data_IF_540394680491
#
_entry.id   IF_540394680491
#
_cell.length_a   1.000
_cell.length_b   1.000
_cell.length_c   1.000
_cell.angle_alpha   90.00
_cell.angle_beta   90.00
_cell.angle_gamma   90.00
#
_symmetry.space_group_name_H-M   'P 1'
#
loop_
_entity.id
_entity.type
_entity.pdbx_description
1 polymer ?
#
# COMPACT_ATOMS: atom_id res chain seq x y z
N UNK A 1 5.26 41.50 13.26
CA UNK A 1 5.28 40.00 13.60
C UNK A 1 3.81 39.75 14.06
N UNK A 2 3.53 38.78 12.89
CA UNK A 2 1.80 37.60 13.38
C UNK A 2 2.18 36.75 13.96
N UNK A 3 1.19 36.98 15.41
CA UNK A 3 1.17 35.68 15.79
C UNK A 3 1.12 34.49 15.40
N UNK A 4 1.66 33.52 15.55
CA UNK A 4 1.21 31.89 15.08
C UNK A 4 -0.19 31.59 15.85
N UNK A 5 -1.50 31.31 14.85
CA UNK A 5 -2.37 31.04 15.74
C UNK A 5 -2.24 29.47 16.31
N UNK A 6 -2.59 29.28 17.64
CA UNK A 6 -2.40 28.34 18.85
C UNK A 6 -3.39 27.19 18.31
N UNK A 7 -3.38 26.49 18.11
CA UNK A 7 -3.69 25.23 17.53
C UNK A 7 -3.93 24.37 18.92
N UNK A 8 -5.22 24.75 19.97
CA UNK A 8 -5.69 24.40 21.16
C UNK A 8 -4.30 24.46 22.35
N UNK A 9 -3.18 24.69 22.64
CA UNK A 9 -2.46 24.99 23.39
C UNK A 9 -1.15 24.03 23.80
N UNK A 10 -1.33 23.56 22.09
CA UNK A 10 -0.01 22.86 21.82
C UNK A 10 0.61 23.47 20.78
N UNK A 11 1.58 23.84 20.95
CA UNK A 11 2.81 24.21 20.11
C UNK A 11 3.44 23.05 19.12
N UNK A 12 4.01 23.83 17.75
CA UNK A 12 4.09 23.11 16.66
C UNK A 12 5.33 22.17 17.16
N UNK A 13 6.17 23.02 17.91
CA UNK A 13 7.14 22.09 18.06
C UNK A 13 7.24 21.11 19.68
N UNK A 14 5.94 21.26 20.10
CA UNK A 14 5.67 19.81 20.86
C UNK A 14 5.08 18.71 20.17
N UNK A 15 4.28 19.31 19.30
CA UNK A 15 3.46 17.76 18.44
C UNK A 15 4.97 17.74 17.24
N UNK A 16 5.74 17.87 17.03
CA UNK A 16 7.12 17.77 16.57
C UNK A 16 7.31 17.04 17.26
N UNK A 17 8.04 17.30 18.59
CA UNK A 17 8.72 16.63 19.75
C UNK A 17 7.92 15.62 20.06
N UNK A 18 6.55 15.68 20.62
CA UNK A 18 5.96 14.06 20.49
C UNK A 18 5.72 13.10 19.11
N UNK A 19 5.99 13.75 18.12
CA UNK A 19 5.68 12.41 16.99
C UNK A 19 7.27 11.78 16.99
N UNK A 20 8.36 12.52 16.91
CA UNK A 20 9.58 12.27 17.40
C UNK A 20 9.91 11.54 18.46
N UNK A 21 9.58 11.88 19.50
CA UNK A 21 9.89 10.65 20.56
C UNK A 21 8.32 9.52 20.98
N UNK A 22 7.24 9.68 20.68
CA UNK A 22 6.77 8.96 20.77
C UNK A 22 6.28 7.97 19.45
N UNK A 23 6.50 6.39 19.78
CA UNK A 23 6.04 5.52 18.40
C UNK A 23 4.85 5.22 18.18
N UNK A 24 4.31 6.55 17.54
CA UNK A 24 3.32 5.82 16.59
C UNK A 24 2.67 4.49 16.69
N UNK A 25 1.64 3.91 16.79
CA UNK A 25 1.22 2.96 16.14
C UNK A 25 1.89 2.30 14.78
N UNK A 26 2.31 1.68 14.06
CA UNK A 26 2.72 1.47 13.04
C UNK A 26 1.39 1.61 12.03
N UNK A 27 0.33 1.24 12.21
CA UNK A 27 -0.96 1.48 11.55
C UNK A 27 -1.77 1.96 11.95
N UNK A 28 -1.43 3.51 12.53
CA UNK A 28 -2.34 5.08 13.31
C UNK A 28 -2.64 5.38 11.83
N UNK A 29 -3.74 5.78 12.03
CA UNK A 29 -4.68 6.28 10.65
C UNK A 29 -4.93 5.19 9.07
N UNK A 30 -4.30 3.99 9.21
CA UNK A 30 -4.49 2.79 8.24
C UNK A 30 -6.76 2.29 8.73
N UNK A 31 -7.15 1.79 7.95
CA UNK A 31 -8.67 1.69 8.25
C UNK A 31 -8.61 -0.08 8.57
N UNK A 32 -9.88 -0.34 8.96
CA UNK A 32 -9.82 -1.84 9.41
C UNK A 32 -9.81 -2.73 8.38
N UNK A 33 -9.78 -2.98 7.04
CA UNK A 33 -9.34 -3.55 6.47
C UNK A 33 -7.55 -3.79 6.24
N UNK A 34 -7.20 -2.71 5.91
CA UNK A 34 -5.97 -2.34 6.17
C UNK A 34 -5.36 -3.18 7.05
N UNK A 35 -5.95 -2.66 8.24
CA UNK A 35 -5.62 -3.49 9.38
C UNK A 35 -5.55 -5.00 10.19
N UNK A 36 -6.70 -5.12 9.41
CA UNK A 36 -6.90 -6.92 9.18
C UNK A 36 -5.55 -7.42 8.98
N UNK A 37 -5.58 -7.33 7.17
CA UNK A 37 -4.60 -7.70 6.75
C UNK A 37 -2.92 -8.30 7.05
N UNK A 38 -2.64 -6.59 7.21
CA UNK A 38 -1.58 -6.75 8.29
C UNK A 38 -1.40 -7.74 9.58
N UNK A 39 -2.37 -7.69 10.17
CA UNK A 39 -2.04 -8.62 11.20
C UNK A 39 -2.76 -9.82 11.14
N UNK A 40 -3.79 -10.77 10.00
CA UNK A 40 -3.10 -12.11 9.70
C UNK A 40 -2.17 -12.35 8.64
N UNK A 41 -1.82 -11.31 8.10
CA UNK A 41 -0.31 -12.06 7.57
C UNK A 41 0.99 -11.92 8.64
N UNK A 42 1.30 -11.37 9.48
CA UNK A 42 1.67 -11.38 10.63
C UNK A 42 1.46 -12.71 11.69
N UNK A 43 0.57 -13.20 11.79
CA UNK A 43 -0.15 -14.34 12.31
C UNK A 43 0.67 -15.70 11.81
N UNK A 44 0.28 -15.59 9.92
CA UNK A 44 0.89 -16.53 9.12
C UNK A 44 2.32 -16.19 9.60
N UNK A 45 2.58 -15.29 9.44
CA UNK A 45 4.73 -15.46 9.55
C UNK A 45 5.00 -16.23 10.94
N UNK A 46 3.89 -16.10 12.14
CA UNK A 46 4.53 -16.72 13.36
C UNK A 46 4.39 -17.92 13.30
N UNK A 47 3.36 -18.37 12.52
CA UNK A 47 2.87 -19.96 12.58
C UNK A 47 3.86 -20.79 11.04
N UNK A 48 4.42 -19.91 9.83
CA UNK A 48 5.56 -20.26 9.49
C UNK A 48 6.41 -20.72 10.29
N UNK A 49 7.12 -19.68 10.83
CA UNK A 49 8.26 -19.77 12.13
C UNK A 49 8.32 -20.63 12.82
N UNK A 50 6.88 -21.26 13.18
CA UNK A 50 6.41 -22.60 13.50
C UNK A 50 6.39 -24.43 12.92
N UNK A 51 6.67 -24.37 11.33
CA UNK A 51 6.98 -24.96 11.15
C UNK A 51 5.07 -25.37 10.14
N UNK A 52 4.36 -24.52 10.45
CA UNK A 52 3.09 -25.10 10.41
C UNK A 52 2.58 -25.45 8.33
N UNK A 53 1.96 -26.55 8.28
CA UNK A 53 1.80 -26.95 7.25
C UNK A 53 0.32 -27.14 7.12
N UNK A 54 -0.59 -27.38 6.06
CA UNK A 54 -1.39 -27.69 5.20
C UNK A 54 -2.00 -27.49 4.46
N UNK A 55 -3.55 -27.64 4.15
CA UNK A 55 -4.56 -27.51 2.84
C UNK A 55 -4.73 -25.87 3.24
N UNK A 56 -6.10 -25.09 3.01
CA UNK A 56 -6.13 -23.75 3.08
C UNK A 56 -6.78 -23.34 4.45
N UNK A 57 -6.58 -22.23 4.77
CA UNK A 57 -7.23 -21.53 5.84
C UNK A 57 -7.50 -20.19 5.22
N UNK A 58 -8.76 -19.85 5.22
CA UNK A 58 -9.39 -18.70 5.43
C UNK A 58 -9.86 -17.33 6.85
N UNK A 59 -9.59 -16.27 6.29
CA UNK A 59 -9.55 -15.52 7.91
C UNK A 59 -10.88 -14.18 6.97
N UNK A 60 -11.96 -13.89 7.76
CA UNK A 60 -12.87 -12.81 7.05
C UNK A 60 -13.03 -11.78 8.64
N UNK A 61 -12.71 -10.61 7.81
CA UNK A 61 -13.19 -9.50 8.86
C UNK A 61 -14.73 -9.65 9.20
N UNK A 62 -15.24 -9.81 10.25
CA UNK A 62 -16.60 -9.29 10.85
C UNK A 62 -16.42 -8.37 12.02
N UNK A 63 -16.87 -7.33 12.11
CA UNK A 63 -16.72 -6.40 13.31
C UNK A 63 -17.79 -6.74 14.24
N UNK A 64 -18.70 -7.31 13.45
CA UNK A 64 -20.31 -7.83 14.13
C UNK A 64 -19.70 -9.01 15.23
N UNK A 65 -18.94 -9.42 15.36
CA UNK A 65 -18.63 -10.91 15.99
C UNK A 65 -19.08 -10.34 18.02
N UNK A 66 -18.46 -8.97 18.06
CA UNK A 66 -18.61 -9.22 19.43
C UNK A 66 -20.48 -8.96 19.81
N UNK A 67 -20.87 -8.49 18.52
CA UNK A 67 -22.85 -8.08 18.88
C UNK A 67 -24.10 -9.24 18.81
N UNK A 68 -23.04 -10.31 17.85
CA UNK A 68 -23.85 -11.48 17.74
C UNK A 68 -24.35 -12.16 18.76
N UNK A 69 -25.45 -12.33 18.70
CA UNK A 69 -26.55 -13.89 19.30
C UNK A 69 -26.21 -15.11 18.45
N UNK A 70 -27.08 -16.62 18.67
CA UNK A 70 -25.63 -17.48 18.29
C UNK A 70 -26.33 -17.62 16.73
N UNK A 71 -24.90 -17.29 15.75
CA UNK A 71 -24.87 -17.86 14.67
C UNK A 71 -25.40 -18.83 14.16
N UNK A 72 -26.21 -19.30 12.79
CA UNK A 72 -26.39 -20.47 12.11
C UNK A 72 -25.79 -21.23 11.81
N UNK A 73 -24.22 -21.13 12.55
CA UNK A 73 -23.54 -21.66 12.04
C UNK A 73 -22.37 -22.55 14.02
N UNK A 74 -22.09 -23.29 14.30
CA UNK A 74 -21.26 -24.06 15.20
C UNK A 74 -20.16 -23.01 15.14
N UNK A 75 -19.93 -21.81 16.54
CA UNK A 75 -18.51 -21.16 16.49
C UNK A 75 -17.89 -21.94 17.59
N UNK A 76 -16.52 -21.69 17.04
CA UNK A 76 -15.75 -22.01 18.82
C UNK A 76 -14.55 -20.85 18.39
N UNK A 77 -14.67 -20.51 20.17
CA UNK A 77 -14.31 -19.13 20.35
C UNK A 77 -12.17 -19.56 20.62
N UNK A 78 -11.61 -18.21 20.22
CA UNK A 78 -10.25 -18.57 20.23
C UNK A 78 -9.44 -17.00 20.74
N UNK A 79 -9.79 -16.86 21.91
CA UNK A 79 -9.00 -15.46 22.28
C UNK A 79 -7.56 -15.33 22.06
N UNK A 80 -7.04 -14.24 21.43
CA UNK A 80 -5.79 -13.58 21.38
C UNK A 80 -5.10 -14.69 20.12
N UNK A 81 -5.75 -14.85 19.67
CA UNK A 81 -5.43 -15.26 18.00
C UNK A 81 -3.76 -15.06 17.64
N UNK A 82 -3.90 -13.22 17.75
CA UNK A 82 -2.88 -12.56 16.96
C UNK A 82 -1.58 -13.14 17.59
N UNK A 83 -1.26 -14.25 18.84
CA UNK A 83 -0.45 -14.70 19.53
C UNK A 83 0.90 -15.57 18.96
N UNK A 84 -0.27 -16.25 17.76
CA UNK A 84 0.38 -17.48 16.42
C UNK A 84 0.22 -18.63 17.93
N UNK A 85 -0.08 -18.55 19.05
CA UNK A 85 -0.13 -19.68 19.68
C UNK A 85 -1.04 -21.40 19.22
N UNK A 86 -2.40 -20.84 18.46
CA UNK A 86 -2.86 -21.80 17.87
C UNK A 86 -2.56 -22.27 16.51
N UNK A 87 -3.06 -23.09 15.70
CA UNK A 87 -3.07 -23.62 14.41
C UNK A 87 -4.07 -22.75 13.86
N UNK A 88 -3.52 -22.54 12.82
CA UNK A 88 -4.64 -21.54 11.53
C UNK A 88 -4.92 -22.43 10.33
N UNK A 89 -3.78 -23.68 10.03
CA UNK A 89 -4.64 -24.10 8.55
C UNK A 89 -5.28 -25.34 8.57
N UNK A 90 -6.44 -25.22 7.48
CA UNK A 90 -7.22 -26.09 7.86
C UNK A 90 -8.44 -25.64 8.40
N UNK A 91 -8.33 -24.14 8.58
CA UNK A 91 -9.87 -23.75 9.86
C UNK A 91 -10.11 -22.28 8.37
N UNK A 92 -11.36 -21.69 9.09
CA UNK A 92 -12.50 -20.77 8.56
C UNK A 92 -12.39 -19.94 9.82
N UNK A 93 -11.99 -18.90 9.79
CA UNK A 93 -11.89 -17.81 10.92
C UNK A 93 -12.62 -16.32 10.77
N UNK A 94 -13.44 -16.27 11.52
CA UNK A 94 -14.59 -14.85 11.27
C UNK A 94 -13.48 -14.45 12.81
N UNK A 95 -12.88 -13.03 12.50
CA UNK A 95 -12.14 -11.92 13.50
C UNK A 95 -12.32 -10.84 13.05
N UNK A 96 -11.56 -9.86 14.30
CA UNK A 96 -11.80 -8.58 14.06
C UNK A 96 -10.45 -8.02 13.22
N UNK A 97 -10.14 -6.72 13.07
CA UNK A 97 -9.28 -6.51 12.82
C UNK A 97 -7.83 -6.24 13.53
N UNK A 98 -8.17 -6.66 15.43
CA UNK A 98 -7.36 -6.93 16.09
C UNK A 98 -7.40 -8.13 16.40
N UNK A 99 -7.42 -9.10 15.97
CA UNK A 99 -7.58 -10.08 16.05
C UNK A 99 -7.51 -10.93 17.67
N UNK A 100 -8.26 -10.27 18.58
CA UNK A 100 -8.42 -10.29 20.02
C UNK A 100 -9.14 -10.99 20.31
N UNK A 101 -10.01 -11.24 19.84
CA UNK A 101 -11.38 -11.92 19.35
C UNK A 101 -11.38 -12.54 17.82
N UNK A 102 -11.55 -14.42 17.95
CA UNK A 102 -11.49 -15.20 16.53
C UNK A 102 -12.68 -15.85 17.09
N UNK A 103 -12.97 -16.53 15.63
CA UNK A 103 -14.18 -17.68 15.95
C UNK A 103 -13.69 -18.57 14.59
N UNK A 104 -13.09 -19.48 15.00
CA UNK A 104 -13.42 -20.65 14.41
C UNK A 104 -15.27 -21.29 13.73
N UNK A 105 -14.99 -21.27 12.87
CA UNK A 105 -16.74 -21.56 11.68
C UNK A 105 -16.25 -22.82 11.41
N UNK A 106 -17.21 -23.82 12.10
CA UNK A 106 -17.09 -25.25 11.98
C UNK A 106 -17.44 -25.36 10.68
N UNK A 107 -16.78 -25.56 9.80
CA UNK A 107 -17.79 -26.07 7.88
C UNK A 107 -16.20 -26.94 7.69
N UNK A 108 -16.81 -27.53 6.59
CA UNK A 108 -16.23 -28.46 6.08
C UNK A 108 -15.95 -28.55 4.60
N UNK A 109 -15.00 -28.13 4.55
CA UNK A 109 -14.62 -28.53 2.45
C UNK A 109 -13.45 -29.43 2.94
N UNK A 110 -13.42 -29.52 1.19
CA UNK A 110 -11.74 -30.81 0.84
C UNK A 110 -10.79 -30.06 -0.42
N UNK A 111 -11.77 -29.09 -0.63
CA UNK A 111 -10.64 -28.13 -1.88
C UNK A 111 -10.88 -26.61 -1.62
N UNK A 112 -10.03 -26.20 -2.36
CA UNK A 112 -10.60 -24.72 -2.74
C UNK A 112 -11.67 -24.02 -3.51
N UNK A 113 -12.17 -24.87 -4.28
CA UNK A 113 -13.36 -24.48 -4.89
C UNK A 113 -14.99 -24.39 -3.74
N UNK A 114 -14.54 -26.03 -3.32
CA UNK A 114 -15.60 -26.11 -2.12
C UNK A 114 -15.42 -25.17 -0.90
N UNK A 115 -14.07 -24.72 -0.33
CA UNK A 115 -14.17 -23.28 -0.01
C UNK A 115 -14.70 -22.03 -0.01
N UNK A 116 -14.52 -21.86 -1.34
CA UNK A 116 -15.29 -20.29 -1.74
C UNK A 116 -16.88 -20.76 -1.99
N UNK A 117 -17.00 -22.16 -2.00
CA UNK A 117 -19.10 -22.12 -1.81
C UNK A 117 -19.14 -22.00 -0.76
N UNK A 118 -18.19 -22.74 0.29
CA UNK A 118 -18.55 -22.44 1.76
C UNK A 118 -19.11 -21.21 2.10
N UNK A 119 -17.74 -20.15 1.95
CA UNK A 119 -17.84 -18.56 2.21
C UNK A 119 -19.43 -18.05 1.65
N UNK A 120 -19.59 -18.36 0.46
CA UNK A 120 -20.63 -17.94 -0.35
C UNK A 120 -21.94 -18.32 0.43
N UNK A 121 -21.87 -20.11 0.68
CA UNK A 121 -23.42 -20.32 1.28
C UNK A 121 -23.50 -19.68 3.27
N UNK A 122 -22.33 -18.86 3.15
CA UNK A 122 -22.41 -18.37 4.56
C UNK A 122 -22.86 -17.19 4.72
N UNK A 123 -23.13 -16.41 3.82
CA UNK A 123 -23.06 -15.12 3.36
C UNK A 123 -22.01 -14.26 3.61
N UNK A 124 -21.15 -14.75 3.37
CA UNK A 124 -19.29 -14.29 3.87
C UNK A 124 -19.03 -13.46 2.89
N UNK A 125 -19.26 -13.42 1.42
CA UNK A 125 -18.72 -13.09 0.39
C UNK A 125 -18.58 -11.83 0.40
N UNK A 126 -19.26 -11.09 1.15
CA UNK A 126 -19.00 -9.02 0.42
C UNK A 126 -17.39 -9.17 1.37
N UNK A 127 -16.87 -9.72 2.71
CA UNK A 127 -16.29 -9.49 3.53
C UNK A 127 -15.16 -9.31 3.48
N UNK A 128 -13.73 -8.52 3.38
CA UNK A 128 -12.57 -8.60 3.63
C UNK A 128 -12.30 -9.62 3.76
N UNK A 129 -11.58 -10.79 2.88
CA UNK A 129 -10.87 -11.69 3.12
C UNK A 129 -9.71 -12.50 2.95
N UNK A 130 -9.11 -12.99 3.77
CA UNK A 130 -7.46 -13.59 3.14
C UNK A 130 -7.70 -14.97 3.33
N UNK A 131 -7.34 -15.84 2.30
CA UNK A 131 -6.71 -16.73 1.85
C UNK A 131 -5.87 -17.21 1.90
N UNK A 132 -5.14 -18.46 2.98
CA UNK A 132 -3.72 -19.29 2.32
C UNK A 132 -3.57 -20.01 2.28
N UNK A 133 -3.14 -20.30 1.01
CA UNK A 133 -2.57 -21.87 0.59
C UNK A 133 -1.40 -22.14 1.10
N UNK A 134 -1.37 -23.58 2.03
CA UNK A 134 -0.09 -23.65 2.85
C UNK A 134 0.29 -24.88 2.40
N UNK A 135 -0.08 -25.54 0.96
CA UNK A 135 0.56 -26.42 0.25
C UNK A 135 1.76 -26.27 -0.33
N UNK A 136 2.30 -25.34 -1.24
CA UNK A 136 3.62 -25.40 -1.07
C UNK A 136 4.28 -24.70 -0.01
N UNK A 137 6.13 -24.84 0.04
CA UNK A 137 6.77 -24.85 0.63
C UNK A 137 6.63 -23.43 1.75
N UNK A 138 6.02 -22.52 0.83
CA UNK A 138 6.26 -20.98 1.31
C UNK A 138 4.62 -20.76 0.93
N UNK A 139 3.93 -20.53 1.92
CA UNK A 139 2.30 -20.45 1.78
C UNK A 139 1.84 -19.05 0.84
N UNK A 140 0.83 -19.32 -0.11
CA UNK A 140 0.47 -18.35 -0.89
C UNK A 140 -0.56 -17.29 -0.16
N UNK A 141 -0.33 -16.23 -0.06
CA UNK A 141 -1.25 -15.27 0.43
C UNK A 141 -2.38 -14.10 -0.49
N UNK A 142 -3.24 -14.79 -0.42
CA UNK A 142 -4.41 -14.07 -1.51
C UNK A 142 -5.38 -13.09 -0.79
N UNK A 143 -5.37 -11.31 -0.53
CA UNK A 143 -5.96 -11.15 0.49
C UNK A 143 -7.06 -10.21 -0.58
N UNK A 144 -8.33 -10.38 -0.64
CA UNK A 144 -9.86 -9.59 -1.38
C UNK A 144 -10.45 -8.80 -0.34
N UNK A 145 -10.12 -7.84 -1.06
CA UNK A 145 -10.18 -6.53 0.49
C UNK A 145 -11.29 -5.75 0.12
N UNK A 146 -12.32 -6.38 -0.77
CA UNK A 146 -13.85 -6.49 -0.93
C UNK A 146 -14.83 -7.49 -1.32
N UNK A 147 -13.91 -8.77 -0.58
CA UNK A 147 -14.71 -9.70 -0.20
C UNK A 147 -14.07 -10.93 -1.64
N UNK A 148 -14.66 -12.07 -1.25
CA UNK A 148 -14.24 -12.96 -2.26
C UNK A 148 -14.98 -12.98 -3.38
N UNK A 149 -16.68 -12.68 -3.77
CA UNK A 149 -17.09 -12.04 -4.77
C UNK A 149 -16.87 -11.37 -6.08
N UNK A 150 -15.30 -10.29 -5.33
CA UNK A 150 -14.80 -9.51 -5.75
C UNK A 150 -13.61 -9.58 -6.35
N UNK A 151 -13.46 -10.44 -7.52
CA UNK A 151 -12.10 -11.07 -7.71
C UNK A 151 -10.65 -10.17 -8.61
N UNK A 152 -11.33 -9.12 -8.76
CA UNK A 152 -10.22 -8.12 -9.50
C UNK A 152 -9.74 -6.82 -8.46
N UNK A 153 -10.10 -7.67 -7.41
CA UNK A 153 -9.44 -6.48 -6.06
C UNK A 153 -8.60 -7.29 -5.24
N UNK A 154 -8.28 -8.70 -5.18
CA UNK A 154 -7.50 -9.62 -5.21
C UNK A 154 -5.88 -8.89 -4.75
N UNK A 155 -5.09 -8.81 -4.08
CA UNK A 155 -3.75 -8.76 -3.74
C UNK A 155 -3.03 -10.17 -3.01
N UNK A 156 -1.93 -10.19 -3.20
CA UNK A 156 -0.98 -11.24 -3.45
C UNK A 156 0.10 -10.38 -2.02
N UNK A 157 -0.25 -11.19 -1.05
CA UNK A 157 1.05 -10.86 0.48
C UNK A 157 1.98 -11.40 0.16
N UNK A 158 2.85 -10.96 0.20
CA UNK A 158 4.51 -11.58 -0.07
C UNK A 158 4.68 -11.88 1.95
N UNK A 159 5.37 -13.08 1.49
CA UNK A 159 5.65 -13.59 3.18
C UNK A 159 7.51 -13.82 2.84
N UNK A 160 7.86 -14.01 1.64
CA UNK A 160 9.49 -14.04 2.02
C UNK A 160 10.19 -13.89 3.04
N UNK A 161 11.50 -13.97 3.11
CA UNK A 161 12.18 -13.34 4.51
C UNK A 161 13.35 -12.66 3.49
N UNK A 162 13.29 -11.43 3.22
CA UNK A 162 15.10 -11.09 2.43
C UNK A 162 14.46 -9.32 2.17
N UNK A 163 15.44 -8.65 1.60
CA UNK A 163 14.99 -7.41 1.14
C UNK A 163 14.38 -7.30 0.17
N UNK A 164 13.84 -6.11 -0.21
CA UNK A 164 12.59 -5.75 -1.71
C UNK A 164 13.14 -5.54 -2.56
N UNK A 165 13.14 -6.54 -3.81
CA UNK A 165 14.13 -6.52 -4.58
C UNK A 165 13.19 -5.05 -5.41
N UNK A 166 13.79 -4.19 -6.24
CA UNK A 166 13.13 -3.30 -7.54
C UNK A 166 12.48 -3.70 -8.24
N UNK A 167 12.23 -4.74 -8.31
CA UNK A 167 10.88 -5.82 -9.62
C UNK A 167 9.99 -6.14 -8.43
N UNK A 168 9.16 -6.52 -7.18
CA UNK A 168 8.61 -6.50 -6.55
C UNK A 168 8.00 -5.37 -6.23
N UNK A 169 8.79 -4.13 -5.91
CA UNK A 169 8.00 -2.59 -5.22
C UNK A 169 7.68 -1.83 -6.97
N UNK A 170 8.13 -2.29 -7.63
CA UNK A 170 7.72 -1.42 -9.30
C UNK A 170 6.36 -2.65 -9.78
N UNK A 171 6.38 -3.53 -9.57
CA UNK A 171 5.21 -4.49 -9.56
C UNK A 171 4.14 -4.23 -8.91
N UNK A 172 4.02 -3.94 -7.61
CA UNK A 172 3.17 -4.05 -6.43
C UNK A 172 2.70 -2.14 -6.89
N UNK A 173 3.84 -1.08 -7.10
CA UNK A 173 3.46 0.00 -7.82
C UNK A 173 2.58 0.39 -8.90
N UNK A 174 2.84 -0.52 -10.00
CA UNK A 174 2.03 -0.94 -11.32
C UNK A 174 0.72 -1.35 -11.11
N UNK A 175 0.51 -2.42 -9.94
CA UNK A 175 -0.70 -2.87 -9.82
C UNK A 175 -1.55 -1.53 -9.06
N UNK A 176 -0.98 -0.94 -7.76
CA UNK A 176 -1.65 -0.07 -7.32
C UNK A 176 -2.27 0.70 -8.34
N UNK A 177 -1.08 1.53 -9.59
CA UNK A 177 -1.37 2.64 -10.70
C UNK A 177 -2.59 2.32 -11.53
N UNK A 178 -2.75 0.70 -11.78
CA UNK A 178 -3.42 0.18 -12.89
C UNK A 178 -5.02 0.00 -12.23
N UNK A 179 -4.89 -0.33 -10.83
CA UNK A 179 -6.47 -0.58 -10.10
C UNK A 179 -7.06 0.95 -8.82
N UNK A 180 -6.29 1.71 -9.35
CA UNK A 180 -6.33 3.26 -8.06
C UNK A 180 -6.08 4.27 -9.05
N UNK A 181 -5.44 4.67 -9.73
CA UNK A 181 -4.63 5.53 -9.87
C UNK A 181 -5.39 6.56 -11.86
N UNK A 182 -4.79 4.84 -12.67
CA UNK A 182 -4.91 5.16 -13.81
C UNK A 182 -6.31 6.24 -14.33
N UNK A 183 -7.25 6.40 -13.58
CA UNK A 183 -8.58 6.64 -14.33
C UNK A 183 -9.01 7.66 -12.98
N UNK A 184 -9.90 8.35 -14.12
CA UNK A 184 -10.26 9.13 -12.55
C UNK A 184 -11.58 8.64 -11.95
N UNK A 185 -12.13 7.69 -12.69
CA UNK A 185 -13.38 7.19 -11.93
C UNK A 185 -12.72 5.89 -11.09
N UNK A 186 -11.35 5.53 -11.41
CA UNK A 186 -10.84 4.46 -10.30
C UNK A 186 -10.46 5.32 -9.25
N UNK A 187 -9.49 6.68 -9.51
CA UNK A 187 -9.09 7.44 -8.82
C UNK A 187 -10.60 8.24 -7.88
N UNK A 188 -11.77 8.34 -7.89
CA UNK A 188 -13.22 8.26 -6.94
C UNK A 188 -13.18 6.87 -6.05
N UNK A 189 -12.67 5.93 -6.20
CA UNK A 189 -13.48 5.10 -5.61
C UNK A 189 -12.47 4.37 -5.01
N UNK A 190 -12.55 5.10 -3.38
CA UNK A 190 -11.92 4.52 -1.75
C UNK A 190 -11.66 5.32 -0.89
N UNK A 191 -11.75 6.81 -1.27
CA UNK A 191 -11.03 7.75 -0.12
C UNK A 191 -11.33 8.84 -0.37
N UNK A 192 -11.85 9.48 0.44
CA UNK A 192 -12.19 11.51 0.91
C UNK A 192 -11.36 12.05 -0.04
N UNK A 193 -9.69 11.52 -0.35
CA UNK A 193 -8.91 12.76 -1.03
C UNK A 193 -9.35 12.54 -2.65
N UNK A 194 -9.46 13.61 -3.37
CA UNK A 194 -9.78 13.33 -4.70
C UNK A 194 -8.05 13.68 -4.96
N UNK A 195 -7.77 12.36 -6.27
CA UNK A 195 -6.58 13.51 -7.18
C UNK A 195 -6.94 14.17 -8.34
N UNK A 196 -7.84 13.99 -8.99
CA UNK A 196 -8.71 15.27 -9.65
C UNK A 196 -9.71 15.86 -8.94
N UNK A 197 -9.38 17.28 -9.50
CA UNK A 197 -11.02 18.55 -9.32
C UNK A 197 -11.66 18.20 -10.49
N UNK A 198 -11.56 18.75 -11.47
CA UNK A 198 -12.13 18.29 -12.95
C UNK A 198 -11.10 17.64 -13.90
N UNK A 199 -11.20 16.19 -13.93
CA UNK A 199 -9.98 15.71 -14.73
C UNK A 199 -10.22 16.08 -16.30
N UNK A 200 -12.04 16.20 -16.79
CA UNK A 200 -12.49 16.81 -18.04
C UNK A 200 -11.46 18.03 -18.63
N UNK A 201 -10.51 19.13 -17.39
CA UNK A 201 -10.24 20.19 -17.63
C UNK A 201 -8.62 20.04 -17.13
N UNK A 202 -8.60 19.22 -16.96
CA UNK A 202 -7.22 18.68 -16.45
C UNK A 202 -6.59 19.15 -15.42
N UNK A 203 -7.69 19.48 -14.45
CA UNK A 203 -7.34 20.51 -13.27
C UNK A 203 -7.02 19.31 -12.10
N UNK A 204 -6.12 19.02 -11.36
CA UNK A 204 -5.72 18.31 -9.95
C UNK A 204 -6.64 18.93 -8.86
N UNK A 205 -6.69 17.76 -8.01
CA UNK A 205 -6.74 18.63 -6.77
C UNK A 205 -5.81 19.09 -6.24
N UNK A 206 -6.27 20.12 -4.81
CA UNK A 206 -4.94 20.10 -4.03
C UNK A 206 -4.14 19.58 -3.64
N UNK A 207 -2.61 19.62 -3.39
CA UNK A 207 -1.83 18.30 -3.09
C UNK A 207 -2.47 16.91 -3.67
N UNK A 208 -2.00 16.82 -5.25
CA UNK A 208 -2.04 15.17 -5.98
C UNK A 208 -1.05 14.45 -5.35
N UNK A 209 0.12 14.90 -5.49
CA UNK A 209 0.85 14.03 -4.79
C UNK A 209 0.51 13.31 -3.24
N UNK A 210 0.45 14.08 -2.28
CA UNK A 210 -0.07 13.84 -0.71
C UNK A 210 -1.24 13.07 -0.94
N UNK A 211 -1.86 13.13 -1.74
CA UNK A 211 -2.98 12.05 -1.90
C UNK A 211 -3.13 10.59 -2.55
N UNK A 212 -1.93 10.85 -3.75
CA UNK A 212 -1.59 9.67 -4.06
C UNK A 212 -0.57 8.89 -2.98
N UNK A 213 0.42 9.83 -2.35
CA UNK A 213 1.41 8.82 -1.32
C UNK A 213 0.54 8.52 0.02
N UNK A 214 -0.36 9.20 0.13
CA UNK A 214 -1.54 8.47 1.41
C UNK A 214 -2.38 7.18 0.62
N UNK A 215 -2.54 7.33 -0.45
CA UNK A 215 -3.40 5.95 -1.05
C UNK A 215 -2.11 4.43 -1.38
N UNK A 216 -0.83 5.09 -1.85
CA UNK A 216 -0.41 4.11 -2.15
C UNK A 216 0.57 3.63 -1.22
N UNK A 217 0.86 4.27 0.04
CA UNK A 217 1.05 3.78 1.35
C UNK A 217 -0.35 2.69 2.21
N UNK A 218 -1.34 2.36 2.28
CA UNK A 218 -2.44 1.89 2.11
C UNK A 218 -2.18 0.40 1.48
N UNK A 219 -2.03 0.72 0.09
CA UNK A 219 -1.59 -0.38 -0.95
C UNK A 219 -0.21 -1.38 -0.49
N UNK A 220 0.75 -0.54 0.00
CA UNK A 220 2.14 -1.09 -0.09
C UNK A 220 1.88 -2.35 1.75
N UNK A 221 1.27 -1.39 2.30
CA UNK A 221 1.68 -2.00 3.51
C UNK A 221 0.75 -3.46 3.51
N UNK A 222 -0.52 -3.66 2.70
CA UNK A 222 -0.95 -4.86 2.50
C UNK A 222 -0.03 -5.88 1.61
N UNK A 223 0.53 -5.38 0.96
CA UNK A 223 1.40 -6.41 -0.13
C UNK A 223 2.35 -6.77 0.65
N UNK A 224 3.07 -5.78 1.54
CA UNK A 224 4.23 -6.02 2.31
C UNK A 224 4.62 -5.58 3.44
N UNK A 225 3.82 -7.10 3.93
CA UNK A 225 3.78 -6.77 5.72
C UNK A 225 4.70 -6.68 6.58
N UNK A 226 5.43 -7.22 6.27
CA UNK A 226 7.40 -7.15 6.77
C UNK A 226 7.93 -5.73 7.12
N UNK A 227 7.63 -4.95 6.32
CA UNK A 227 8.05 -3.50 6.13
C UNK A 227 6.95 -2.71 6.87
N UNK A 228 7.74 -1.58 7.27
CA UNK A 228 7.07 -0.44 7.85
C UNK A 228 7.38 0.73 6.63
N UNK A 229 5.86 1.46 6.73
CA UNK A 229 6.22 2.31 5.63
C UNK A 229 5.34 4.24 6.35
N UNK A 230 6.38 5.02 5.89
CA UNK A 230 6.50 6.08 6.84
C UNK A 230 6.33 7.29 5.72
N UNK A 231 5.11 8.05 5.71
CA UNK A 231 5.23 9.29 4.66
C UNK A 231 5.75 10.22 5.44
N UNK A 232 6.43 10.98 4.71
CA UNK A 232 7.26 12.56 4.83
C UNK A 232 7.85 12.57 6.14
N UNK A 233 8.89 11.64 5.82
CA UNK A 233 10.20 11.67 6.96
C UNK A 233 10.69 12.78 6.76
N UNK A 234 11.32 12.89 7.97
CA UNK A 234 11.79 14.76 8.48
C UNK A 234 13.47 14.37 7.71
N UNK A 235 14.10 14.89 7.21
CA UNK A 235 15.51 15.54 7.24
C UNK A 235 16.22 16.62 7.11
N UNK A 236 16.98 16.95 7.20
CA UNK A 236 17.56 18.23 7.83
C UNK A 236 17.53 19.15 6.36
N UNK A 237 17.47 18.60 5.16
CA UNK A 237 17.80 18.85 3.99
C UNK A 237 16.16 19.30 3.72
N UNK A 238 14.93 18.75 4.16
CA UNK A 238 13.50 18.44 3.44
C UNK A 238 12.83 17.01 4.33
N UNK A 239 11.76 17.22 3.45
CA UNK A 239 11.10 15.41 3.26
C UNK A 239 10.68 14.87 2.73
N UNK A 240 11.27 13.21 2.95
CA UNK A 240 11.61 11.88 2.09
C UNK A 240 9.64 11.77 2.00
N UNK A 241 9.25 11.63 0.36
CA UNK A 241 7.78 11.32 0.49
C UNK A 241 7.31 9.91 0.98
N UNK A 242 7.87 8.98 0.91
CA UNK A 242 7.91 7.79 1.15
C UNK A 242 9.08 7.11 1.83
N UNK A 243 9.25 6.63 3.18
CA UNK A 243 10.04 5.55 3.78
C UNK A 243 9.63 4.29 3.78
N UNK A 244 10.51 3.46 3.49
CA UNK A 244 10.37 2.22 3.52
C UNK A 244 11.26 1.02 3.92
N UNK A 245 11.12 0.72 5.18
CA UNK A 245 12.53 0.07 6.02
C UNK A 245 11.72 -1.21 7.13
N UNK A 246 12.90 -1.86 7.82
CA UNK A 246 12.16 -3.36 8.25
C UNK A 246 13.33 -3.09 9.59
N UNK A 247 12.76 -3.90 10.33
CA UNK A 247 13.93 -4.57 11.38
C UNK A 247 14.70 -5.74 10.72
N UNK A 248 16.12 -5.21 11.10
CA UNK A 248 16.82 -7.02 10.93
C UNK A 248 17.25 -6.88 12.21
N UNK A 249 17.66 -8.33 12.39
CA UNK A 249 18.41 -9.04 13.82
C UNK A 249 19.46 -9.44 12.74
N UNK A 250 21.06 -8.39 13.11
CA UNK A 250 22.06 -9.09 13.42
C UNK A 250 22.62 -9.34 14.38
N UNK A 251 23.33 -10.30 14.51
CA UNK A 251 24.46 -10.69 16.02
C UNK A 251 23.49 -10.38 17.09
N UNK A 252 22.08 -10.56 17.14
CA UNK A 252 21.18 -10.69 17.91
C UNK A 252 20.81 -8.90 18.76
N UNK A 253 21.08 -8.30 18.04
CA UNK A 253 20.69 -6.69 18.29
C UNK A 253 19.48 -6.45 16.80
N UNK A 254 18.57 -6.03 17.07
CA UNK A 254 17.16 -5.36 16.37
C UNK A 254 18.02 -4.20 15.82
N UNK A 255 18.19 -4.23 14.74
CA UNK A 255 18.35 -2.88 13.58
C UNK A 255 17.53 -2.49 13.14
N UNK A 256 17.33 -1.07 12.74
CA UNK A 256 16.15 -0.56 11.87
C UNK A 256 17.09 -0.52 10.21
N UNK A 257 16.95 -0.77 9.50
CA UNK A 257 17.52 -0.94 7.95
C UNK A 257 16.39 -0.33 7.20
N UNK A 258 16.52 0.46 6.28
CA UNK A 258 15.83 1.91 5.62
C UNK A 258 16.18 1.07 4.14
N UNK A 259 15.44 0.31 3.41
CA UNK A 259 15.68 -0.40 2.35
C UNK A 259 15.60 0.50 1.25
N UNK A 260 14.35 1.08 1.34
CA UNK A 260 13.88 2.12 0.14
C UNK A 260 13.34 3.41 0.39
N UNK A 261 13.87 4.78 -0.13
CA UNK A 261 13.16 5.75 -0.21
C UNK A 261 12.59 6.03 -1.17
N UNK A 262 11.45 6.58 -1.60
CA UNK A 262 10.34 6.52 -2.77
C UNK A 262 10.20 8.10 -3.10
N UNK A 263 10.62 9.26 -4.01
CA UNK A 263 10.28 10.35 -4.37
C UNK A 263 9.35 10.41 -5.05
N UNK A 264 7.93 11.15 -4.39
CA UNK A 264 6.84 10.95 -5.67
C UNK A 264 6.82 12.69 -6.41
N UNK A 265 6.71 12.85 -7.75
CA UNK A 265 6.16 13.76 -8.95
C UNK A 265 4.75 13.80 -9.07
N UNK A 266 4.00 14.89 -8.89
CA UNK A 266 2.67 14.75 -9.68
C UNK A 266 2.74 16.01 -10.78
N UNK A 267 3.33 15.41 -12.00
CA UNK A 267 3.30 16.27 -13.06
C UNK A 267 2.00 16.76 -13.58
N UNK A 268 1.68 17.96 -13.88
CA UNK A 268 0.03 18.83 -14.12
C UNK A 268 0.84 19.42 -15.42
N UNK A 269 0.34 20.45 -16.60
CA UNK A 269 -0.22 21.00 -17.12
C UNK A 269 -1.11 22.16 -17.01
N UNK A 270 -1.48 22.22 -15.91
CA UNK A 270 -2.68 22.64 -15.17
C UNK A 270 -2.42 22.90 -13.82
N UNK A 271 -2.35 23.79 -13.33
CA UNK A 271 -2.52 24.39 -11.72
C UNK A 271 -3.65 23.58 -10.58
N UNK A 272 -4.14 23.98 -9.72
CA UNK A 272 -5.56 23.76 -8.57
C UNK A 272 -6.26 24.72 -9.47
N UNK A 273 -5.97 26.27 -9.82
CA UNK A 273 -6.90 27.26 -10.61
C UNK A 273 -6.92 27.12 -11.76
N UNK A 274 -6.11 25.88 -12.39
CA UNK A 274 -6.75 25.92 -13.68
C UNK A 274 -5.83 26.86 -14.62
N UNK A 275 -4.70 27.29 -14.50
CA UNK A 275 -3.79 28.21 -15.22
C UNK A 275 -2.39 26.91 -15.41
N UNK A 276 -2.31 27.28 -16.95
CA UNK A 276 -0.97 26.50 -17.56
C UNK A 276 0.10 26.02 -16.55
N UNK A 277 0.95 25.22 -16.61
CA UNK A 277 2.04 25.03 -16.10
C UNK A 277 2.92 24.69 -17.61
N UNK A 278 4.07 25.68 -17.35
CA UNK A 278 5.08 25.21 -18.41
C UNK A 278 6.11 24.05 -18.79
N UNK A 279 5.98 23.33 -19.36
CA UNK A 279 6.98 21.94 -19.70
C UNK A 279 8.38 22.09 -19.24
N UNK A 280 8.58 23.49 -19.44
CA UNK A 280 9.75 24.14 -18.33
C UNK A 280 9.73 23.81 -16.61
N UNK A 281 8.71 24.39 -16.14
CA UNK A 281 8.16 23.76 -14.69
C UNK A 281 8.51 21.85 -14.56
N UNK A 282 7.37 21.38 -15.34
CA UNK A 282 7.84 19.56 -15.08
C UNK A 282 9.34 19.08 -14.87
N UNK A 283 9.98 20.04 -16.06
CA UNK A 283 11.30 19.31 -16.60
C UNK A 283 12.01 19.69 -14.62
N UNK A 284 11.47 21.03 -14.53
CA UNK A 284 12.74 21.15 -13.46
C UNK A 284 12.21 20.73 -12.53
N UNK A 285 11.16 20.17 -12.21
CA UNK A 285 10.45 19.16 -10.74
C UNK A 285 10.87 17.84 -11.06
N UNK A 286 10.85 17.62 -12.06
CA UNK A 286 11.76 15.93 -12.55
C UNK A 286 13.13 16.18 -12.19
N UNK A 287 13.98 16.71 -12.55
CA UNK A 287 15.37 17.09 -12.02
C UNK A 287 15.47 17.18 -10.57
N UNK A 288 14.95 18.07 -9.97
CA UNK A 288 14.85 18.22 -8.45
C UNK A 288 14.22 16.87 -7.71
N UNK A 289 13.38 16.31 -8.31
CA UNK A 289 12.84 15.13 -7.71
C UNK A 289 14.02 14.33 -7.94
N UNK A 290 15.12 13.87 -8.75
CA UNK A 290 16.18 13.38 -8.33
C UNK A 290 17.08 13.77 -7.48
N UNK A 291 17.17 14.61 -7.63
CA UNK A 291 18.23 15.32 -6.10
C UNK A 291 17.93 14.95 -4.96
N UNK A 292 16.41 15.14 -4.97
CA UNK A 292 15.90 14.90 -3.61
C UNK A 292 16.25 13.31 -3.14
N UNK A 293 15.61 12.42 -4.36
CA UNK A 293 15.68 11.22 -4.04
C UNK A 293 17.72 10.65 -3.98
N UNK A 294 18.32 11.09 -4.51
CA UNK A 294 19.72 10.81 -4.01
C UNK A 294 20.39 11.33 -2.68
N UNK A 295 20.11 12.73 -2.32
CA UNK A 295 20.43 13.41 -1.25
C UNK A 295 19.39 12.68 0.27
N UNK A 296 17.98 11.98 -0.24
CA UNK A 296 17.33 11.39 0.85
C UNK A 296 17.73 9.50 0.85
N UNK A 297 18.01 9.30 -0.11
CA UNK A 297 19.07 7.63 -0.04
C UNK A 297 19.63 7.87 0.74
N UNK A 298 20.72 8.82 0.38
CA UNK A 298 22.10 9.38 1.87
C UNK A 298 21.98 9.56 3.06
N UNK A 299 21.10 10.73 3.16
CA UNK A 299 20.74 11.00 4.82
C UNK A 299 19.60 10.21 5.77
N UNK A 300 19.57 9.21 4.90
CA UNK A 300 18.58 8.28 5.38
C UNK A 300 19.00 6.91 5.58
N UNK A 301 20.31 6.63 5.26
CA UNK A 301 21.24 5.71 4.82
C UNK A 301 20.15 4.42 4.33
N UNK A 302 19.85 4.80 3.28
CA UNK A 302 18.60 3.58 2.60
C UNK A 302 19.39 3.28 1.80
N UNK A 303 19.31 2.14 1.55
CA UNK A 303 19.86 0.88 0.25
C UNK A 303 19.76 1.20 -0.92
N UNK A 304 18.38 2.16 -1.24
CA UNK A 304 17.59 2.00 -2.77
C UNK A 304 17.05 3.66 -2.23
N UNK A 305 16.75 4.23 -3.73
CA UNK A 305 16.10 5.06 -4.02
C UNK A 305 15.14 4.93 -5.14
N UNK A 306 14.16 5.73 -5.51
CA UNK A 306 13.60 5.27 -6.98
C UNK A 306 12.49 7.00 -6.94
N UNK A 307 12.56 7.56 -7.95
CA UNK A 307 11.90 8.52 -8.57
C UNK A 307 10.48 8.09 -9.13
N UNK A 308 9.54 8.58 -8.92
CA UNK A 308 8.22 7.82 -9.24
C UNK A 308 7.42 9.42 -9.34
N UNK A 309 7.36 9.43 -11.08
CA UNK A 309 6.22 10.37 -11.25
C UNK A 309 4.99 9.83 -11.81
N UNK A 310 3.86 10.73 -11.25
CA UNK A 310 2.87 10.62 -11.46
C UNK A 310 2.23 11.49 -13.18
N UNK A 311 1.73 11.31 -13.95
CA UNK A 311 2.10 12.08 -15.09
C UNK A 311 0.63 12.63 -15.32
N UNK A 312 -0.16 13.52 -15.06
CA UNK A 312 -1.35 14.26 -15.01
C UNK A 312 -1.50 15.30 -16.30
N UNK A 313 -0.20 15.17 -17.52
CA UNK A 313 -0.74 15.99 -18.38
C UNK A 313 -1.05 15.69 -19.57
N UNK A 314 -1.73 16.70 -20.62
CA UNK A 314 -2.91 16.31 -21.54
C UNK A 314 -2.19 15.43 -22.22
N UNK A 315 -1.33 14.86 -22.60
CA UNK A 315 -0.72 14.13 -23.58
C UNK A 315 0.38 12.99 -22.99
N UNK A 316 0.05 11.70 -23.12
CA UNK A 316 0.97 11.04 -22.59
C UNK A 316 2.56 11.10 -23.44
N UNK A 317 3.22 11.67 -23.01
CA UNK A 317 4.46 11.88 -23.96
C UNK A 317 5.50 10.60 -23.85
N UNK A 318 5.41 9.89 -23.10
CA UNK A 318 6.23 8.29 -22.96
C UNK A 318 7.07 8.20 -22.09
N UNK A 319 7.43 7.62 -21.44
CA UNK A 319 8.54 7.47 -20.63
C UNK A 319 10.20 8.21 -20.66
N UNK A 320 10.38 7.17 -21.77
CA UNK A 320 11.88 7.85 -22.41
C UNK A 320 12.05 9.32 -22.70
N UNK A 321 10.89 9.97 -23.01
CA UNK A 321 11.12 11.49 -23.73
C UNK A 321 10.78 12.37 -22.29
N UNK A 322 9.59 11.57 -21.17
CA UNK A 322 9.77 12.65 -19.82
C UNK A 322 10.83 12.56 -18.91
N UNK A 323 12.07 11.40 -19.31
CA UNK A 323 12.97 11.71 -18.38
C UNK A 323 14.55 11.81 -19.06
N UNK A 324 14.84 12.02 -20.24
CA UNK A 324 15.43 12.08 -21.31
C UNK A 324 16.88 13.04 -20.80
N UNK A 325 16.62 14.14 -20.23
CA UNK A 325 17.20 15.26 -19.64
C UNK A 325 17.96 14.48 -18.25
N UNK A 326 17.52 13.71 -17.54
CA UNK A 326 18.03 13.14 -16.05
C UNK A 326 18.36 11.81 -16.30
N UNK A 327 18.27 10.98 -17.48
CA UNK A 327 18.27 9.54 -17.30
C UNK A 327 20.02 9.21 -17.11
N UNK A 328 20.74 9.47 -17.56
CA UNK A 328 22.08 9.65 -17.49
C UNK A 328 23.03 9.81 -15.92
N UNK A 329 21.99 10.89 -15.21
CA UNK A 329 22.44 11.20 -13.84
C UNK A 329 22.12 10.24 -13.45
N UNK A 330 20.17 9.62 -13.78
CA UNK A 330 19.84 8.69 -12.58
C UNK A 330 20.52 7.27 -12.46
N UNK A 331 20.88 7.09 -13.85
CA UNK A 331 21.85 5.74 -14.18
C UNK A 331 22.87 5.96 -13.66
N UNK A 332 23.46 7.00 -13.33
CA UNK A 332 24.87 7.04 -12.62
C UNK A 332 24.61 6.85 -10.80
N UNK A 333 23.60 7.38 -10.27
CA UNK A 333 23.01 7.59 -8.70
C UNK A 333 22.48 6.11 -8.61
N UNK A 334 21.91 5.07 -9.31
CA UNK A 334 21.89 3.97 -9.30
C UNK A 334 20.33 4.00 -8.97
N UNK A 335 19.13 5.23 -9.20
CA UNK A 335 17.90 5.61 -8.97
C UNK A 335 17.26 5.12 -10.40
N UNK A 336 16.65 4.41 -9.86
CA UNK A 336 15.30 4.29 -11.40
C UNK A 336 14.54 4.87 -10.61
N UNK A 337 13.92 5.37 -11.92
CA UNK A 337 12.75 5.87 -12.79
C UNK A 337 11.45 5.79 -12.98
N UNK A 338 10.35 6.33 -12.47
CA UNK A 338 9.38 5.44 -12.57
C UNK A 338 8.19 6.33 -12.96
N UNK A 339 7.18 5.74 -14.13
CA UNK A 339 6.11 7.29 -14.64
C UNK A 339 5.18 6.06 -14.89
N UNK A 340 3.78 6.67 -14.79
CA UNK A 340 2.78 6.59 -14.69
C UNK A 340 1.58 7.78 -15.39
N UNK A 341 1.16 7.39 -16.74
CA UNK A 341 0.05 8.39 -16.93
C UNK A 341 -1.30 8.19 -16.70
N UNK A 342 -1.76 9.05 -15.75
CA UNK A 342 -3.43 9.42 -15.28
C UNK A 342 -4.10 9.90 -16.52
N UNK A 343 -5.05 8.87 -16.95
CA UNK A 343 -5.77 9.68 -18.03
C UNK A 343 -6.99 10.44 -17.34
N UNK A 344 -7.22 11.71 -18.04
CA UNK A 344 -8.61 12.23 -17.54
C UNK A 344 -9.63 12.01 -17.90
N UNK A 345 -9.55 10.43 -18.60
CA UNK A 345 -11.54 9.95 -19.03
C UNK A 345 -10.73 8.51 -19.21
N UNK A 346 -11.85 7.62 -18.78
CA UNK A 346 -12.13 5.74 -19.11
C UNK A 346 -12.06 5.86 -20.37
N UNK A 347 -12.51 7.06 -21.67
CA UNK A 347 -12.07 6.81 -22.86
C UNK A 347 -10.36 6.46 -23.57
N UNK A 348 -10.75 7.72 -23.11
CA UNK A 348 -8.98 7.87 -23.69
C UNK A 348 -7.63 7.08 -22.96
N UNK A 349 -8.39 6.65 -21.84
CA UNK A 349 -7.35 4.89 -21.51
C UNK A 349 -8.04 3.77 -22.13
N UNK A 350 -9.18 3.71 -22.82
CA UNK A 350 -9.33 2.72 -23.75
C UNK A 350 -8.60 2.47 -24.95
N UNK A 351 -8.51 3.83 -25.27
CA UNK A 351 -7.99 4.10 -26.89
C UNK A 351 -6.22 3.57 -26.95
N UNK A 352 -6.08 3.88 -25.84
CA UNK A 352 -4.32 3.27 -25.39
C UNK A 352 -4.50 2.01 -24.92
N UNK A 353 -4.13 1.55 -26.12
CA UNK A 353 -3.88 -0.25 -26.40
C UNK A 353 -2.38 -0.55 -25.80
N UNK A 354 -1.35 0.37 -26.18
CA UNK A 354 -0.36 0.13 -26.21
C UNK A 354 0.15 0.43 -24.92
N UNK A 355 -0.47 1.66 -24.19
CA UNK A 355 0.15 1.85 -22.44
C UNK A 355 -0.27 0.58 -21.67
N UNK A 356 -1.16 -0.63 -21.69
CA UNK A 356 -1.67 -1.74 -21.10
C UNK A 356 -1.07 -3.18 -21.46
N UNK A 357 0.04 -2.88 -22.67
CA UNK A 357 0.64 -4.00 -22.93
C UNK A 357 1.91 -3.69 -22.35
N UNK A 358 2.61 -2.53 -21.84
CA UNK A 358 3.93 -1.97 -21.64
C UNK A 358 3.98 -2.30 -20.23
N UNK A 359 3.19 -2.04 -19.46
CA UNK A 359 3.28 -2.29 -17.63
C UNK A 359 2.52 -3.66 -17.21
N UNK A 360 2.63 -4.55 -18.17
CA UNK A 360 2.57 -6.29 -17.83
C UNK A 360 3.81 -7.40 -18.40
N UNK A 361 4.30 -6.32 -18.34
CA UNK A 361 6.02 -7.17 -19.08
C UNK A 361 6.94 -7.20 -18.22
#
# INVERSE_FOLDING_TARGET
>A
MAEERDTGGVSSSEIESFITNSRLPELAGADDTIRFGVRVAKLINLRLAQRETGDFSAFILDQSLANQSPTKFDLKEFPLLANGADAVSGKLWLTSCTLRTSHELVLTWTDQASLFQTIRHADLSEKPTMIVDWRPSTPVVLFYRKGIKNQEDVVEVSLEDGPMSEHELEKALNLFYHRCLRTPALAAEGHAKKIWRKSDKGIPDPRPEEAIQGRLMDGLRVAFVKYNFRAETFTDDGRADIEIWRYSNSEGQKARVTDWILELKALADKTTTGSSVSDSKCREAIRSGLEQAVAYKQRLNAGRAALCCYDMRREDIGHEKCFTEIAESAATAEVPLWRWFLFRGTADSRKDQDYLNRAGG
#
